data_IF_275115342576
#
_entry.id   IF_275115342576
#
_cell.length_a   1.000
_cell.length_b   1.000
_cell.length_c   1.000
_cell.angle_alpha   90.00
_cell.angle_beta   90.00
_cell.angle_gamma   90.00
#
_symmetry.space_group_name_H-M   'P 1'
#
loop_
_entity.id
_entity.type
_entity.pdbx_description
1 polymer ?
#
# COMPACT_ATOMS: atom_id res chain seq x y z
N UNK A 1 -13.72 -10.60 -17.07
CA UNK A 1 -13.37 -11.42 -15.92
C UNK A 1 -14.71 -11.10 -15.22
N UNK A 2 -14.92 -12.70 -14.90
CA UNK A 2 -15.91 -13.37 -13.17
C UNK A 2 -14.56 -13.04 -12.22
N UNK A 3 -15.60 -12.75 -11.00
CA UNK A 3 -14.87 -12.80 -9.62
C UNK A 3 -14.69 -14.15 -9.67
N UNK A 4 -14.00 -14.90 -10.22
CA UNK A 4 -13.30 -16.03 -10.08
C UNK A 4 -12.28 -16.35 -10.40
N UNK A 5 -11.25 -16.69 -9.22
CA UNK A 5 -9.82 -16.54 -8.98
C UNK A 5 -9.73 -18.19 -8.67
N UNK A 6 -8.20 -18.62 -9.06
CA UNK A 6 -7.59 -19.57 -8.83
C UNK A 6 -6.22 -19.65 -8.18
N UNK A 7 -5.95 -20.26 -7.20
CA UNK A 7 -5.17 -20.31 -6.59
C UNK A 7 -3.86 -21.67 -7.28
N UNK A 8 -2.70 -21.29 -7.21
CA UNK A 8 -1.76 -22.44 -7.27
C UNK A 8 -0.61 -22.60 -6.54
N UNK A 9 -0.71 -23.69 -5.20
CA UNK A 9 0.30 -23.71 -4.47
C UNK A 9 1.68 -24.10 -4.90
N UNK A 10 3.14 -24.15 -4.74
CA UNK A 10 3.77 -23.84 -5.27
C UNK A 10 5.01 -24.42 -4.63
N UNK A 11 6.06 -25.02 -3.98
CA UNK A 11 7.33 -25.25 -3.66
C UNK A 11 8.30 -24.90 -4.44
N UNK A 12 9.35 -23.66 -3.71
CA UNK A 12 10.17 -23.63 -4.73
C UNK A 12 10.94 -24.68 -5.27
N UNK A 13 12.10 -24.41 -6.66
CA UNK A 13 12.51 -25.49 -6.83
C UNK A 13 11.84 -26.90 -7.57
N UNK A 14 10.50 -26.76 -7.81
CA UNK A 14 9.85 -27.96 -8.22
C UNK A 14 9.54 -27.26 -10.04
N UNK A 15 9.67 -28.10 -10.84
CA UNK A 15 9.56 -28.20 -12.39
C UNK A 15 8.30 -27.29 -13.31
N UNK A 16 7.68 -27.52 -12.32
CA UNK A 16 6.24 -26.67 -12.95
C UNK A 16 6.40 -24.70 -12.90
N UNK A 17 7.20 -24.28 -12.00
CA UNK A 17 7.88 -23.03 -11.78
C UNK A 17 8.52 -22.59 -13.03
N UNK A 18 8.93 -23.31 -13.72
CA UNK A 18 9.84 -23.05 -15.39
C UNK A 18 8.53 -22.87 -16.23
N UNK A 19 7.62 -23.17 -15.80
CA UNK A 19 6.46 -22.80 -17.09
C UNK A 19 5.70 -21.42 -16.91
N UNK A 20 6.01 -21.39 -14.85
CA UNK A 20 4.90 -19.38 -14.71
C UNK A 20 6.30 -18.83 -15.43
N UNK A 21 7.83 -19.03 -14.89
CA UNK A 21 8.50 -18.05 -15.50
C UNK A 21 8.70 -17.78 -16.82
N UNK A 22 8.85 -18.78 -17.86
CA UNK A 22 8.38 -18.78 -18.96
C UNK A 22 7.81 -18.07 -19.90
N UNK A 23 6.33 -18.10 -18.98
CA UNK A 23 5.16 -17.82 -19.54
C UNK A 23 5.08 -16.19 -18.83
N UNK A 24 6.16 -15.83 -17.92
CA UNK A 24 5.93 -14.28 -17.36
C UNK A 24 7.46 -13.66 -18.45
N UNK A 25 8.06 -14.35 -19.14
CA UNK A 25 9.26 -13.68 -19.59
C UNK A 25 8.87 -13.76 -21.41
N UNK A 26 8.06 -14.71 -21.52
CA UNK A 26 7.91 -14.82 -23.06
C UNK A 26 6.44 -14.31 -23.09
N UNK A 27 5.86 -13.65 -22.63
CA UNK A 27 4.58 -13.25 -22.55
C UNK A 27 3.16 -14.06 -23.33
N UNK A 28 4.00 -15.41 -23.36
CA UNK A 28 2.67 -16.75 -23.67
C UNK A 28 2.21 -17.64 -23.24
N UNK A 29 1.31 -18.00 -23.70
CA UNK A 29 0.23 -18.92 -22.57
C UNK A 29 0.93 -20.12 -22.79
N UNK A 30 1.02 -20.60 -21.66
CA UNK A 30 1.79 -22.24 -21.27
C UNK A 30 0.61 -22.98 -20.53
N UNK A 31 0.64 -24.13 -19.96
CA UNK A 31 -0.18 -25.04 -19.27
C UNK A 31 0.31 -25.95 -17.45
N UNK A 32 -0.37 -25.80 -17.26
CA UNK A 32 -0.71 -26.48 -15.74
C UNK A 32 -1.73 -27.31 -16.16
N UNK A 33 -0.72 -28.89 -15.94
CA UNK A 33 -1.92 -30.40 -15.59
C UNK A 33 -2.69 -30.09 -14.26
N UNK A 34 -3.65 -30.13 -13.96
CA UNK A 34 -4.22 -30.46 -12.96
C UNK A 34 -4.08 -32.14 -12.01
N UNK A 35 -3.90 -32.41 -10.97
CA UNK A 35 -3.38 -34.03 -11.05
C UNK A 35 -5.04 -35.06 -10.64
N UNK A 36 -5.44 -35.82 -10.74
CA UNK A 36 -6.10 -36.77 -10.41
C UNK A 36 -7.39 -36.24 -9.39
N UNK A 37 -7.22 -35.83 -8.58
CA UNK A 37 -7.46 -35.48 -7.42
C UNK A 37 -8.03 -34.56 -7.75
N UNK A 38 -7.48 -33.41 -8.53
CA UNK A 38 -8.51 -32.23 -8.45
C UNK A 38 -9.42 -32.17 -9.26
N UNK A 39 -10.17 -33.09 -9.81
CA UNK A 39 -10.91 -33.31 -10.08
C UNK A 39 -12.73 -33.50 -9.65
N UNK A 40 -12.33 -33.85 -8.31
CA UNK A 40 -13.10 -33.41 -7.05
C UNK A 40 -13.44 -32.81 -6.35
N UNK A 41 -12.46 -32.14 -6.04
CA UNK A 41 -11.76 -30.91 -5.31
C UNK A 41 -12.62 -29.43 -5.94
N UNK A 42 -11.87 -29.05 -7.09
CA UNK A 42 -12.27 -27.79 -7.89
C UNK A 42 -13.85 -27.81 -8.33
N UNK A 43 -14.56 -28.80 -8.25
CA UNK A 43 -16.16 -28.97 -8.75
C UNK A 43 -15.68 -28.72 -10.00
N UNK A 44 -14.99 -29.11 -10.72
CA UNK A 44 -15.18 -28.99 -12.77
C UNK A 44 -15.92 -29.41 -13.05
N UNK A 45 -17.13 -28.61 -12.71
CA UNK A 45 -18.46 -29.39 -13.98
C UNK A 45 -18.09 -28.54 -15.24
N UNK A 46 -18.98 -29.24 -16.47
CA UNK A 46 -18.76 -29.15 -17.95
C UNK A 46 -19.30 -27.21 -17.97
N UNK A 47 -19.73 -26.82 -17.23
CA UNK A 47 -19.93 -25.00 -16.82
C UNK A 47 -18.64 -24.14 -16.85
N UNK A 48 -17.42 -25.04 -16.13
CA UNK A 48 -16.01 -24.27 -15.92
C UNK A 48 -15.04 -24.60 -17.12
N UNK A 49 -15.41 -25.32 -18.14
CA UNK A 49 -14.45 -25.31 -19.11
C UNK A 49 -14.90 -23.93 -19.89
N UNK A 50 -13.33 -23.54 -20.32
CA UNK A 50 -13.31 -22.20 -21.50
C UNK A 50 -14.20 -20.76 -20.50
N UNK A 51 -14.05 -21.14 -19.41
CA UNK A 51 -14.79 -20.11 -18.13
C UNK A 51 -12.89 -19.31 -18.07
N UNK A 52 -13.12 -17.75 -17.99
CA UNK A 52 -11.91 -17.21 -17.85
C UNK A 52 -11.87 -16.69 -16.30
N UNK A 53 -10.46 -16.93 -15.55
CA UNK A 53 -10.55 -16.72 -14.08
C UNK A 53 -8.77 -16.21 -13.89
N UNK A 54 -9.37 -15.45 -12.95
CA UNK A 54 -7.66 -14.42 -12.65
C UNK A 54 -7.48 -15.92 -11.86
N UNK A 55 -5.78 -15.89 -11.90
CA UNK A 55 -4.72 -16.81 -11.79
C UNK A 55 -3.95 -16.42 -10.77
N UNK A 56 -3.68 -17.13 -9.64
CA UNK A 56 -2.66 -16.48 -8.79
C UNK A 56 -1.79 -18.03 -8.37
N UNK A 57 -0.62 -17.64 -8.44
CA UNK A 57 0.71 -18.85 -8.32
C UNK A 57 1.44 -17.99 -6.90
N UNK A 58 1.34 -19.35 -5.88
CA UNK A 58 2.05 -18.93 -4.66
C UNK A 58 3.55 -19.55 -4.64
N UNK A 59 4.63 -19.30 -4.51
CA UNK A 59 5.46 -19.38 -4.50
C UNK A 59 5.76 -19.47 -3.32
N UNK A 60 5.87 -21.34 -2.50
CA UNK A 60 6.29 -20.80 -0.93
C UNK A 60 7.70 -21.74 -1.04
N UNK A 61 8.55 -21.24 -0.02
CA UNK A 61 9.36 -21.91 0.89
C UNK A 61 9.02 -22.59 2.41
N UNK A 62 9.34 -23.92 3.11
CA UNK A 62 8.47 -24.21 4.66
C UNK A 62 7.44 -22.95 4.71
N UNK A 63 6.44 -23.55 3.92
CA UNK A 63 5.05 -22.83 3.99
C UNK A 63 5.03 -20.77 4.40
N UNK A 64 6.15 -20.61 3.95
CA UNK A 64 6.48 -19.33 3.88
C UNK A 64 6.40 -18.66 2.59
N UNK A 65 5.40 -17.57 2.02
CA UNK A 65 5.71 -17.03 0.63
C UNK A 65 7.06 -16.31 0.39
N UNK A 66 7.62 -16.84 -0.62
CA UNK A 66 8.35 -15.90 -1.50
C UNK A 66 8.28 -14.54 -2.47
N UNK A 67 7.00 -15.48 -3.05
CA UNK A 67 6.93 -14.72 -4.59
C UNK A 67 5.47 -15.12 -5.34
N UNK A 68 4.71 -14.18 -6.05
CA UNK A 68 3.88 -14.80 -6.37
C UNK A 68 3.72 -14.08 -7.91
N UNK A 69 3.21 -15.11 -9.28
CA UNK A 69 3.01 -14.73 -10.62
C UNK A 69 1.51 -14.52 -10.37
N UNK A 70 0.95 -13.50 -11.27
CA UNK A 70 -0.55 -13.02 -11.21
C UNK A 70 -0.83 -13.17 -12.75
N UNK A 71 -1.96 -13.76 -13.15
CA UNK A 71 -2.14 -13.47 -14.90
C UNK A 71 -3.93 -13.80 -14.71
N UNK A 72 -3.67 -14.39 -16.05
CA UNK A 72 -4.94 -14.73 -16.44
C UNK A 72 -4.90 -16.63 -16.99
N UNK A 73 -6.50 -17.20 -16.96
CA UNK A 73 -5.99 -18.94 -17.02
C UNK A 73 -7.82 -19.12 -17.46
N UNK A 74 -7.86 -19.74 -18.04
CA UNK A 74 -9.00 -20.61 -18.56
C UNK A 74 -8.42 -22.28 -18.33
N UNK A 75 -9.90 -22.76 -17.67
CA UNK A 75 -9.97 -24.00 -17.73
C UNK A 75 -10.33 -24.90 -18.91
N UNK A 76 -8.91 -25.90 -19.18
CA UNK A 76 -9.64 -26.76 -20.40
C UNK A 76 -9.36 -27.98 -20.40
N UNK A 77 -9.94 -29.25 -21.13
CA UNK A 77 -10.24 -30.61 -20.93
C UNK A 77 -9.04 -31.07 -22.23
N UNK A 78 -8.13 -32.18 -21.89
CA UNK A 78 -7.44 -32.49 -22.95
C UNK A 78 -7.47 -34.47 -22.78
N UNK A 79 -6.74 -34.87 -23.62
CA UNK A 79 -6.62 -36.84 -23.32
C UNK A 79 -6.48 -37.00 -22.56
N UNK A 80 -5.59 -36.27 -21.55
CA UNK A 80 -5.14 -36.47 -20.14
C UNK A 80 -5.54 -36.14 -18.69
N UNK A 81 -6.78 -35.34 -19.10
CA UNK A 81 -7.57 -34.69 -18.17
C UNK A 81 -7.49 -33.32 -17.52
N UNK A 82 -7.88 -32.50 -17.19
CA UNK A 82 -7.86 -30.98 -16.98
C UNK A 82 -7.07 -30.22 -16.80
N UNK A 83 -6.57 -29.08 -17.35
CA UNK A 83 -5.15 -27.96 -17.42
C UNK A 83 -5.61 -26.61 -17.04
N UNK A 84 -5.12 -26.20 -17.04
CA UNK A 84 -5.46 -24.78 -16.76
C UNK A 84 -4.18 -24.14 -17.92
N UNK A 85 -4.50 -23.81 -18.98
CA UNK A 85 -4.34 -22.70 -19.93
C UNK A 85 -3.78 -21.64 -19.27
N UNK A 86 -2.68 -20.81 -19.41
CA UNK A 86 -2.29 -19.84 -18.27
C UNK A 86 -1.62 -18.51 -19.15
N UNK A 87 -1.73 -16.89 -18.98
CA UNK A 87 -0.84 -15.94 -19.41
C UNK A 87 -0.27 -15.48 -18.11
N UNK A 88 0.56 -15.51 -17.66
CA UNK A 88 2.08 -14.69 -16.70
C UNK A 88 1.48 -13.12 -17.22
N UNK A 89 0.86 -12.06 -16.21
CA UNK A 89 1.20 -10.85 -16.79
C UNK A 89 1.67 -9.82 -15.81
N UNK A 90 1.82 -10.28 -14.25
CA UNK A 90 3.22 -10.07 -13.10
C UNK A 90 3.72 -10.56 -12.49
N UNK A 91 4.66 -10.14 -11.89
CA UNK A 91 5.17 -11.21 -10.66
C UNK A 91 5.16 -10.53 -9.66
N UNK A 92 4.65 -10.35 -8.59
CA UNK A 92 5.10 -10.01 -7.29
C UNK A 92 6.10 -10.73 -6.42
N UNK A 93 6.86 -9.75 -6.42
CA UNK A 93 8.37 -10.08 -5.26
C UNK A 93 7.56 -10.26 -3.89
N UNK A 94 8.34 -11.06 -2.82
CA UNK A 94 7.34 -11.16 -0.82
C UNK A 94 7.37 -9.47 -0.41
N UNK A 95 6.44 -9.03 -0.24
CA UNK A 95 6.36 -7.42 -0.43
C UNK A 95 4.15 -7.85 0.48
N UNK A 96 4.41 -6.31 0.60
CA UNK A 96 3.05 -5.97 1.22
C UNK A 96 1.78 -6.26 0.08
N UNK A 97 1.67 -6.14 -1.32
CA UNK A 97 0.79 -6.76 -1.90
C UNK A 97 0.51 -8.00 -1.74
N UNK A 98 1.45 -9.46 -1.90
CA UNK A 98 1.06 -10.54 -1.39
C UNK A 98 0.44 -10.70 0.05
N UNK A 99 1.17 -9.67 0.61
CA UNK A 99 0.27 -10.07 2.31
C UNK A 99 -0.91 -9.90 2.67
N UNK A 100 -1.30 -8.74 1.46
CA UNK A 100 -2.77 -8.11 1.24
C UNK A 100 -3.47 -9.03 0.83
N UNK A 101 -3.04 -9.60 -0.99
CA UNK A 101 -3.95 -10.72 -1.35
C UNK A 101 -4.24 -12.09 -0.16
N UNK A 102 -3.23 -12.52 0.86
CA UNK A 102 -3.45 -13.85 1.45
C UNK A 102 -4.38 -12.86 2.79
N UNK A 103 -4.61 -11.82 3.08
CA UNK A 103 -5.12 -11.27 4.12
C UNK A 103 -6.79 -11.22 3.66
N UNK A 104 -6.73 -10.30 2.47
CA UNK A 104 -8.03 -10.20 1.90
C UNK A 104 -9.07 -11.64 1.71
N UNK A 105 -7.72 -12.80 1.30
CA UNK A 105 -8.65 -14.09 1.16
C UNK A 105 -9.04 -14.81 1.98
N UNK A 106 -8.41 -14.55 3.51
CA UNK A 106 -7.91 -15.18 5.04
C UNK A 106 -7.40 -16.57 4.37
N UNK A 107 -6.47 -16.45 3.49
CA UNK A 107 -5.96 -17.67 2.83
C UNK A 107 -4.80 -18.17 3.73
N UNK A 108 -5.08 -19.03 4.68
CA UNK A 108 -3.93 -19.94 5.39
C UNK A 108 -3.62 -21.63 4.35
N UNK A 109 -1.94 -21.51 4.11
CA UNK A 109 -1.54 -22.23 3.26
C UNK A 109 -0.94 -23.87 3.77
N UNK A 110 -1.41 -23.82 5.03
CA UNK A 110 -1.47 -25.03 5.85
C UNK A 110 -3.36 -25.38 5.81
N UNK A 111 -4.40 -24.50 5.42
CA UNK A 111 -5.23 -25.56 6.40
C UNK A 111 -6.21 -24.80 4.84
N UNK A 112 -6.10 -24.32 4.17
CA UNK A 112 -6.78 -24.45 2.97
C UNK A 112 -6.29 -25.28 1.47
N UNK A 113 -5.03 -25.57 1.86
CA UNK A 113 -4.68 -26.61 0.97
C UNK A 113 -4.89 -27.87 1.76
N UNK A 114 -5.45 -29.06 1.22
CA UNK A 114 -5.04 -30.44 1.65
C UNK A 114 -4.11 -31.00 1.54
N UNK A 115 -4.29 -32.36 2.17
CA UNK A 115 -3.08 -33.14 1.74
C UNK A 115 -2.77 -33.37 0.74
N UNK A 116 -1.39 -32.84 -0.31
CA UNK A 116 -1.50 -33.12 -1.59
C UNK A 116 -2.47 -32.46 -2.59
N UNK A 117 -2.64 -31.47 -1.67
CA UNK A 117 -3.85 -30.40 -2.69
C UNK A 117 -3.02 -29.03 -2.79
N UNK A 118 -2.90 -28.34 -4.14
CA UNK A 118 -1.88 -27.51 -5.16
C UNK A 118 -2.45 -26.56 -5.71
N UNK A 119 -4.14 -26.76 -5.53
CA UNK A 119 -5.45 -25.42 -6.47
C UNK A 119 -6.14 -25.55 -5.95
N UNK A 120 -6.74 -24.20 -5.62
CA UNK A 120 -7.59 -24.00 -4.77
C UNK A 120 -8.56 -22.57 -5.56
N UNK A 121 -10.06 -22.92 -5.28
CA UNK A 121 -10.97 -21.79 -6.32
C UNK A 121 -11.47 -20.96 -5.39
N UNK A 122 -11.57 -19.22 -5.25
CA UNK A 122 -12.37 -19.21 -5.04
C UNK A 122 -13.20 -17.59 -5.63
N UNK A 123 -14.28 -17.17 -5.45
CA UNK A 123 -15.35 -15.98 -5.58
C UNK A 123 -15.09 -15.07 -4.85
N UNK A 124 -14.46 -14.36 -5.28
CA UNK A 124 -14.28 -12.70 -4.14
C UNK A 124 -14.09 -11.50 -5.49
N UNK A 125 -14.92 -10.60 -5.09
CA UNK A 125 -14.51 -9.62 -5.64
C UNK A 125 -13.58 -8.29 -5.96
N UNK A 126 -13.11 -8.56 -4.46
CA UNK A 126 -12.08 -7.31 -3.79
C UNK A 126 -11.16 -8.02 -4.46
N UNK A 127 -10.65 -9.58 -4.85
CA UNK A 127 -9.17 -9.73 -5.40
C UNK A 127 -9.65 -10.01 -6.16
N UNK A 128 -10.82 -10.54 -7.45
CA UNK A 128 -10.69 -10.11 -8.83
C UNK A 128 -10.19 -8.94 -9.01
N UNK A 129 -10.73 -7.91 -8.36
CA UNK A 129 -10.72 -6.13 -8.44
C UNK A 129 -9.17 -6.21 -8.38
N UNK A 130 -8.42 -6.53 -7.66
CA UNK A 130 -6.85 -6.41 -7.14
C UNK A 130 -5.96 -7.21 -8.16
N UNK A 131 -6.59 -8.04 -8.24
CA UNK A 131 -5.66 -9.04 -9.44
C UNK A 131 -5.61 -8.30 -11.03
N UNK A 132 -6.98 -8.25 -11.26
CA UNK A 132 -7.45 -7.39 -12.75
C UNK A 132 -6.48 -5.96 -12.88
N UNK A 133 -6.45 -5.45 -11.57
CA UNK A 133 -5.61 -4.28 -11.53
C UNK A 133 -4.15 -4.45 -11.81
N UNK A 134 -3.41 -5.45 -11.26
CA UNK A 134 -2.43 -5.42 -11.00
C UNK A 134 -1.80 -6.11 -12.50
N UNK A 135 -2.56 -7.41 -13.00
CA UNK A 135 -2.39 -7.99 -14.24
C UNK A 135 -2.48 -6.71 -15.71
N UNK A 136 -4.15 -6.01 -15.73
CA UNK A 136 -4.25 -5.00 -16.58
C UNK A 136 -3.64 -3.71 -16.68
N UNK A 137 -3.10 -3.17 -15.34
CA UNK A 137 -2.38 -1.49 -15.75
C UNK A 137 -1.76 -1.96 -14.39
N UNK A 138 -0.26 -1.35 -14.78
CA UNK A 138 0.65 -0.78 -13.50
C UNK A 138 -0.41 0.29 -13.45
N UNK A 139 -0.78 0.87 -11.99
CA UNK A 139 -1.36 1.86 -11.31
C UNK A 139 -0.82 3.67 -11.68
N UNK A 140 -1.20 4.10 -13.03
CA UNK A 140 -1.08 5.19 -13.18
C UNK A 140 -1.90 5.58 -13.96
N UNK A 141 -3.08 5.68 -13.53
CA UNK A 141 -3.86 6.79 -14.13
C UNK A 141 -4.54 7.97 -12.83
N UNK A 142 -3.13 8.95 -12.87
CA UNK A 142 -3.64 10.14 -12.25
C UNK A 142 -5.01 10.61 -13.17
N UNK A 143 -5.80 10.34 -11.93
CA UNK A 143 -7.10 10.52 -12.97
C UNK A 143 -7.17 12.12 -13.11
N UNK A 144 -7.93 12.66 -14.17
CA UNK A 144 -8.23 13.99 -14.70
C UNK A 144 -8.64 14.79 -13.38
N UNK A 145 -8.60 16.12 -13.44
CA UNK A 145 -8.39 16.77 -12.39
C UNK A 145 -10.47 16.84 -12.06
N UNK A 146 -10.49 16.36 -10.93
CA UNK A 146 -11.77 16.24 -10.03
C UNK A 146 -12.70 17.55 -9.53
N UNK A 147 -13.31 18.23 -10.03
CA UNK A 147 -13.90 19.48 -9.01
C UNK A 147 -14.58 18.65 -8.58
N UNK A 148 -14.29 19.45 -6.56
CA UNK A 148 -15.93 19.38 -5.84
C UNK A 148 -16.63 20.08 -5.64
N UNK A 149 -17.97 19.48 -5.14
CA UNK A 149 -18.80 20.50 -4.47
C UNK A 149 -18.67 21.21 -3.28
N UNK A 150 -19.10 22.71 -3.29
CA UNK A 150 -19.46 23.11 -2.22
C UNK A 150 -19.99 22.58 -0.93
N UNK A 151 -19.63 22.49 0.16
CA UNK A 151 -20.16 21.46 1.45
C UNK A 151 -20.67 22.82 2.25
N UNK A 152 -22.18 22.50 2.46
CA UNK A 152 -22.74 23.36 3.29
C UNK A 152 -22.35 23.65 5.21
N UNK A 153 -21.30 22.99 5.17
CA UNK A 153 -20.80 22.63 6.31
C UNK A 153 -19.42 24.11 6.62
N UNK A 154 -18.72 24.25 5.21
CA UNK A 154 -18.02 25.19 4.87
C UNK A 154 -18.25 26.59 4.60
N UNK A 155 -19.82 27.06 4.56
CA UNK A 155 -20.46 27.91 4.28
C UNK A 155 -20.10 29.29 5.30
N UNK A 156 -19.42 28.92 6.72
CA UNK A 156 -19.23 29.87 7.45
C UNK A 156 -17.49 30.26 7.37
N UNK A 157 -16.96 29.61 6.53
CA UNK A 157 -15.08 29.92 6.85
C UNK A 157 -14.54 31.29 6.27
N UNK A 158 -13.65 31.35 6.88
CA UNK A 158 -13.42 32.52 6.50
C UNK A 158 -13.00 32.98 4.76
N UNK A 159 -12.56 34.20 4.41
CA UNK A 159 -12.11 33.95 2.82
C UNK A 159 -11.23 33.12 2.31
N UNK A 160 -10.21 32.90 3.35
CA UNK A 160 -8.86 32.85 2.84
C UNK A 160 -8.68 31.07 3.17
N UNK A 161 -9.66 31.05 3.86
CA UNK A 161 -9.74 29.44 4.10
C UNK A 161 -10.04 28.75 3.29
N UNK A 162 -9.08 27.47 3.18
CA UNK A 162 -9.28 26.34 2.14
C UNK A 162 -10.45 25.50 1.77
N UNK A 163 -11.21 25.12 0.96
CA UNK A 163 -12.42 24.98 1.23
C UNK A 163 -12.67 23.46 -0.19
N UNK A 164 -13.14 22.69 0.14
CA UNK A 164 -13.60 21.18 -0.31
C UNK A 164 -13.56 21.48 -1.83
N UNK A 165 -14.18 22.29 -2.59
CA UNK A 165 -14.10 23.10 -3.84
C UNK A 165 -12.86 22.95 -4.51
N UNK A 166 -11.72 23.51 -3.57
CA UNK A 166 -10.37 23.46 -4.13
C UNK A 166 -9.60 22.27 -3.83
N UNK A 167 -10.03 21.26 -3.33
CA UNK A 167 -9.30 20.03 -3.31
C UNK A 167 -8.97 19.48 -4.02
N UNK A 168 -7.45 19.02 -4.21
CA UNK A 168 -7.03 18.17 -5.58
C UNK A 168 -5.96 16.95 -5.00
N UNK A 169 -6.04 16.40 -5.95
CA UNK A 169 -5.72 14.71 -5.42
C UNK A 169 -5.33 13.80 -6.47
N UNK A 170 -4.09 13.00 -6.29
CA UNK A 170 -3.47 12.20 -7.63
C UNK A 170 -4.42 11.56 -8.31
N UNK A 171 -5.01 10.78 -7.53
CA UNK A 171 -5.81 9.41 -8.23
C UNK A 171 -7.21 9.44 -7.96
N UNK A 172 -7.89 9.93 -6.57
CA UNK A 172 -9.32 10.37 -6.50
C UNK A 172 -9.85 8.86 -6.46
N UNK A 173 -9.63 8.40 -6.04
CA UNK A 173 -10.03 6.89 -5.61
C UNK A 173 -10.99 6.20 -5.21
N UNK A 174 -12.13 7.13 -4.70
CA UNK A 174 -13.26 6.88 -4.51
C UNK A 174 -14.43 7.98 -5.03
N UNK A 175 -15.14 7.84 -5.55
CA UNK A 175 -16.62 8.76 -5.96
C UNK A 175 -16.50 10.19 -4.67
N UNK A 176 -16.94 11.52 -5.07
CA UNK A 176 -17.28 12.27 -4.18
C UNK A 176 -18.82 11.50 -3.38
N UNK A 177 -18.78 12.61 -1.93
CA UNK A 177 -20.35 12.00 -0.99
C UNK A 177 -20.96 13.33 -0.65
N UNK A 178 -22.52 13.33 -0.96
CA UNK A 178 -22.60 14.81 -0.57
C UNK A 178 -22.33 15.16 0.84
N UNK A 179 -22.26 14.41 1.63
CA UNK A 179 -22.43 14.99 2.97
C UNK A 179 -21.04 15.11 3.77
N UNK A 180 -19.88 13.77 2.62
CA UNK A 180 -18.43 13.78 3.26
C UNK A 180 -17.70 14.80 2.77
N UNK A 181 -16.97 15.90 3.51
CA UNK A 181 -15.98 16.15 2.46
C UNK A 181 -14.72 15.52 2.29
N UNK A 182 -13.82 15.90 1.58
CA UNK A 182 -12.60 15.34 1.42
C UNK A 182 -11.44 15.58 2.08
N UNK A 183 -11.26 16.70 2.70
CA UNK A 183 -10.44 16.99 4.05
C UNK A 183 -11.00 16.10 5.07
N UNK A 184 -12.06 15.72 5.79
CA UNK A 184 -12.41 14.75 6.09
C UNK A 184 -12.41 13.43 5.73
N UNK A 185 -12.62 13.07 4.68
CA UNK A 185 -11.72 11.98 4.12
C UNK A 185 -10.11 11.74 4.24
N UNK A 186 -9.72 12.61 4.21
CA UNK A 186 -8.09 12.41 4.32
C UNK A 186 -8.07 12.37 5.81
N UNK A 187 -8.56 12.62 6.50
CA UNK A 187 -8.52 12.92 8.20
C UNK A 187 -8.98 11.27 8.74
N UNK A 188 -10.31 10.78 7.98
CA UNK A 188 -10.22 9.13 8.50
C UNK A 188 -9.24 8.27 7.92
N UNK A 189 -8.67 8.64 6.90
CA UNK A 189 -8.09 7.85 6.06
C UNK A 189 -6.77 7.86 6.52
N UNK A 190 -5.68 8.65 7.42
CA UNK A 190 -5.11 8.85 8.22
C UNK A 190 -5.01 8.19 9.67
N UNK A 191 -6.27 8.49 10.01
CA UNK A 191 -6.63 7.76 11.78
C UNK A 191 -6.52 6.38 11.57
N UNK A 192 -7.02 6.08 10.35
CA UNK A 192 -7.14 4.33 10.27
C UNK A 192 -6.41 3.48 9.20
N UNK A 193 -4.89 4.64 9.11
CA UNK A 193 -3.93 3.91 8.66
C UNK A 193 -2.93 3.47 9.81
N UNK A 194 -2.27 2.60 8.81
CA UNK A 194 -1.14 1.29 9.67
C UNK A 194 -0.06 2.10 10.68
N UNK A 195 0.05 3.45 9.62
CA UNK A 195 1.63 4.27 10.24
C UNK A 195 0.91 5.08 11.63
N UNK A 196 -0.19 5.47 11.24
CA UNK A 196 -0.96 6.16 12.85
C UNK A 196 -1.30 5.61 13.80
N UNK A 197 -1.42 4.39 13.53
CA UNK A 197 -1.61 3.31 14.49
C UNK A 197 -0.29 2.84 15.28
N UNK A 198 1.13 2.53 14.75
CA UNK A 198 2.47 2.48 14.90
C UNK A 198 2.88 3.73 15.93
N UNK A 199 2.25 5.14 15.97
CA UNK A 199 2.88 5.71 16.77
C UNK A 199 2.06 5.79 18.24
N UNK A 200 1.27 4.60 18.53
CA UNK A 200 1.26 4.07 19.76
C UNK A 200 2.56 3.83 20.71
N UNK A 201 3.11 2.55 20.05
CA UNK A 201 4.38 2.34 20.86
C UNK A 201 5.76 3.22 20.51
N UNK A 202 5.48 4.38 19.46
CA UNK A 202 6.68 5.42 19.86
C UNK A 202 6.75 5.98 20.94
N UNK A 203 7.60 5.54 21.53
CA UNK A 203 8.23 6.46 22.37
C UNK A 203 8.45 7.78 22.18
N UNK A 204 7.44 9.37 22.86
CA UNK A 204 8.71 10.49 22.65
C UNK A 204 9.88 10.40 23.98
N UNK A 205 10.79 10.68 22.79
CA UNK A 205 12.26 10.38 24.38
C UNK A 205 12.04 11.52 25.12
N UNK A 206 12.37 10.67 26.34
CA UNK A 206 13.11 11.36 27.53
C UNK A 206 13.37 10.08 28.63
N UNK A 207 14.51 10.53 29.57
CA UNK A 207 15.28 9.33 30.15
C UNK A 207 13.99 8.49 31.18
N UNK A 208 14.34 7.20 31.28
CA UNK A 208 14.04 6.62 32.50
C UNK A 208 14.04 6.79 33.76
N UNK A 209 14.15 8.01 34.05
CA UNK A 209 14.03 8.84 35.65
C UNK A 209 13.46 9.48 35.75
N UNK A 210 12.37 8.91 36.67
CA UNK A 210 11.37 10.08 36.88
C UNK A 210 9.66 9.80 36.20
N UNK A 211 8.85 9.17 36.67
CA UNK A 211 7.36 9.54 36.77
C UNK A 211 6.44 9.59 35.61
N UNK A 212 5.43 8.80 35.36
CA UNK A 212 4.28 8.11 35.73
C UNK A 212 3.25 9.52 34.60
N UNK A 213 3.92 9.70 33.43
CA UNK A 213 3.18 10.17 32.36
C UNK A 213 3.71 10.46 30.63
N UNK A 214 3.91 8.90 30.35
CA UNK A 214 4.65 9.13 29.40
C UNK A 214 3.44 9.21 27.90
N UNK A 215 4.55 9.96 27.80
CA UNK A 215 3.01 10.98 25.98
C UNK A 215 3.52 10.03 25.47
N UNK A 216 3.04 9.41 24.49
CA UNK A 216 3.07 9.09 23.13
C UNK A 216 3.21 9.50 22.28
N UNK A 217 3.81 9.39 20.77
CA UNK A 217 3.68 10.02 19.56
C UNK A 217 2.27 10.24 19.24
N UNK A 218 1.45 9.68 19.37
CA UNK A 218 -0.18 9.35 19.29
C UNK A 218 -0.64 10.41 20.61
N UNK A 219 -0.35 10.67 21.83
CA UNK A 219 -0.90 10.98 22.67
C UNK A 219 -0.34 12.62 22.13
N UNK A 220 1.10 13.03 21.45
CA UNK A 220 0.98 14.53 21.37
C UNK A 220 0.59 14.96 19.79
N UNK A 221 0.44 13.89 19.47
CA UNK A 221 -0.66 13.89 17.73
C UNK A 221 -1.63 14.26 17.78
N UNK A 222 -2.04 13.78 18.80
CA UNK A 222 -4.11 13.74 19.48
C UNK A 222 -3.98 15.61 20.08
N UNK A 223 -3.28 16.10 20.95
CA UNK A 223 -2.83 17.14 21.70
C UNK A 223 -2.98 18.06 20.39
N UNK A 224 -1.84 18.01 20.00
CA UNK A 224 -1.67 18.73 18.55
C UNK A 224 -2.96 19.18 17.72
N UNK A 225 -3.68 18.02 17.57
CA UNK A 225 -4.54 17.80 16.95
C UNK A 225 -5.91 19.20 17.29
N UNK A 226 -5.99 18.76 18.76
CA UNK A 226 -6.84 19.56 19.19
C UNK A 226 -6.91 20.96 19.66
N UNK A 227 -5.50 21.64 20.11
CA UNK A 227 -5.37 22.83 19.84
C UNK A 227 -5.79 23.69 18.66
N UNK A 228 -4.75 22.49 17.43
CA UNK A 228 -4.62 23.19 16.14
C UNK A 228 -6.28 23.32 15.87
N UNK A 229 -7.03 22.04 15.63
CA UNK A 229 -8.23 22.46 16.00
C UNK A 229 -9.39 23.69 16.19
N UNK A 230 -8.79 23.92 17.69
CA UNK A 230 -9.30 25.15 18.38
C UNK A 230 -8.63 26.46 17.95
N UNK A 231 -7.86 26.44 17.53
CA UNK A 231 -7.18 27.50 16.43
C UNK A 231 -8.05 27.93 14.80
N UNK A 232 -8.17 26.58 14.36
CA UNK A 232 -8.86 26.89 13.12
C UNK A 232 -10.23 27.32 13.11
N UNK A 233 -10.84 26.64 14.38
CA UNK A 233 -12.19 27.27 14.52
C UNK A 233 -12.64 28.41 14.84
N UNK A 234 -11.49 29.28 15.90
CA UNK A 234 -11.26 30.30 16.13
C UNK A 234 -11.50 31.33 15.15
N UNK A 235 -10.63 31.10 14.46
CA UNK A 235 -10.10 31.80 12.98
C UNK A 235 -10.81 31.84 11.31
N UNK A 236 -12.16 30.72 11.83
CA UNK A 236 -12.70 30.52 10.73
C UNK A 236 -11.96 29.46 9.44
N UNK A 237 -11.34 28.86 9.83
CA UNK A 237 -10.43 28.00 8.81
C UNK A 237 -10.78 26.17 8.68
N UNK A 238 -10.33 25.76 7.74
CA UNK A 238 -10.92 24.37 7.63
C UNK A 238 -10.45 23.34 8.82
N UNK A 239 -11.40 23.07 9.96
CA UNK A 239 -11.06 21.93 10.88
C UNK A 239 -10.88 20.61 10.31
N UNK A 240 -11.30 19.77 9.08
CA UNK A 240 -10.97 18.27 8.99
C UNK A 240 -9.56 18.86 8.23
N UNK A 241 -9.30 19.80 7.19
CA UNK A 241 -7.65 19.60 6.70
C UNK A 241 -6.95 20.27 7.67
N UNK A 242 -7.52 20.68 9.14
CA UNK A 242 -6.32 21.12 9.83
C UNK A 242 -5.72 19.80 10.67
N UNK A 243 -7.05 19.07 10.81
CA UNK A 243 -6.76 18.32 11.78
C UNK A 243 -6.10 16.88 11.12
N UNK A 244 -6.11 16.72 9.74
CA UNK A 244 -5.85 15.82 8.71
C UNK A 244 -4.03 16.21 9.01
N UNK A 245 -3.79 17.52 8.76
CA UNK A 245 -2.20 17.91 8.80
C UNK A 245 -1.48 17.40 10.17
N UNK A 246 -2.78 17.85 11.57
CA UNK A 246 -2.03 17.63 12.68
C UNK A 246 -1.73 16.25 12.81
N UNK A 247 -2.31 15.24 12.27
CA UNK A 247 -2.75 13.92 12.54
C UNK A 247 -1.51 13.09 11.82
N UNK A 248 -1.41 13.90 10.05
CA UNK A 248 -0.39 12.96 9.20
C UNK A 248 0.60 13.86 10.04
N UNK A 249 1.22 14.81 10.16
CA UNK A 249 2.54 15.41 10.11
C UNK A 249 4.04 14.51 10.76
N UNK A 250 3.53 13.75 11.56
CA UNK A 250 4.64 12.70 12.31
C UNK A 250 4.22 11.44 12.35
N UNK A 251 3.66 10.87 11.22
CA UNK A 251 3.51 9.56 10.87
C UNK A 251 4.72 8.77 10.36
N UNK A 252 5.66 9.60 9.72
CA UNK A 252 7.11 9.31 9.23
C UNK A 252 8.26 9.26 10.68
N UNK A 253 7.61 9.59 11.48
CA UNK A 253 8.86 9.68 12.23
C UNK A 253 9.45 8.27 12.88
N UNK A 254 10.93 8.40 13.39
CA UNK A 254 11.66 7.18 13.77
C UNK A 254 11.32 6.80 14.86
N UNK A 255 11.56 5.86 15.87
CA UNK A 255 11.65 5.61 16.99
C UNK A 255 12.92 6.27 17.70
N UNK A 256 12.70 6.34 18.84
CA UNK A 256 14.12 7.35 19.92
C UNK A 256 13.99 8.96 19.29
N UNK A 257 12.66 9.55 18.21
CA UNK A 257 12.51 10.90 18.33
C UNK A 257 13.77 11.22 17.27
N UNK A 258 13.91 12.62 18.01
CA UNK A 258 15.10 13.53 17.09
C UNK A 258 16.53 12.51 17.29
N UNK A 259 16.61 12.29 18.07
CA UNK A 259 17.91 11.01 17.92
C UNK A 259 17.98 9.95 16.94
N UNK A 260 16.98 9.35 16.78
CA UNK A 260 17.13 8.25 15.92
C UNK A 260 16.95 9.01 14.88
N UNK A 261 16.28 10.16 14.65
CA UNK A 261 16.17 11.07 12.93
C UNK A 261 17.76 11.25 12.56
N UNK A 262 18.55 11.71 13.42
CA UNK A 262 19.70 12.57 13.43
C UNK A 262 20.69 11.21 13.28
N UNK A 263 20.55 10.32 14.14
CA UNK A 263 21.19 8.84 13.72
C UNK A 263 21.18 7.90 12.55
N UNK A 264 20.21 8.28 11.88
CA UNK A 264 19.42 7.69 10.39
C UNK A 264 19.99 8.54 9.56
N UNK A 265 19.67 9.63 9.61
CA UNK A 265 20.20 10.76 8.66
C UNK A 265 21.79 10.60 8.61
N UNK A 266 22.67 10.24 9.21
CA UNK A 266 23.81 10.24 9.54
C UNK A 266 24.43 9.05 8.74
N UNK A 267 23.67 7.93 8.97
CA UNK A 267 24.23 6.62 8.65
C UNK A 267 23.37 6.81 6.94
N UNK A 268 22.56 7.27 6.54
CA UNK A 268 22.04 7.60 4.92
C UNK A 268 23.20 8.32 4.40
N UNK A 269 23.63 9.23 5.20
CA UNK A 269 24.76 10.20 4.22
C UNK A 269 26.02 9.63 4.30
N UNK A 270 26.55 8.45 4.52
CA UNK A 270 27.34 7.47 5.04
C UNK A 270 28.42 7.91 5.82
N UNK A 271 27.86 8.40 7.00
CA UNK A 271 28.81 9.04 7.87
C UNK A 271 29.26 7.87 8.51
N UNK A 272 28.48 6.39 8.77
CA UNK A 272 29.00 5.54 9.45
C UNK A 272 28.60 4.13 8.44
N UNK A 273 29.71 3.85 8.32
CA UNK A 273 29.87 2.46 7.71
C UNK A 273 29.47 1.24 8.22
N UNK A 274 28.08 1.17 8.50
CA UNK A 274 27.61 0.23 8.51
C UNK A 274 26.14 -0.75 8.00
N UNK A 275 26.07 -0.15 6.78
CA UNK A 275 25.14 -0.85 5.70
C UNK A 275 26.24 -1.61 4.74
N UNK A 276 25.66 -2.71 4.75
CA UNK A 276 26.30 -4.00 4.09
C UNK A 276 25.94 -3.86 3.07
N UNK A 277 26.78 -4.59 1.76
CA UNK A 277 26.81 -4.83 0.14
C UNK A 277 26.53 -3.28 -0.41
N UNK A 278 26.95 -2.24 -0.07
CA UNK A 278 26.84 -0.70 -0.57
C UNK A 278 27.22 -0.87 -2.16
N UNK A 279 28.56 -1.03 -2.03
CA UNK A 279 29.45 -1.66 -3.37
C UNK A 279 28.54 -2.11 -4.68
N UNK A 280 27.42 -2.62 -4.41
CA UNK A 280 26.61 -3.21 -5.39
C UNK A 280 25.41 -2.05 -5.64
N UNK A 281 25.06 -1.22 -4.95
CA UNK A 281 24.07 -0.36 -5.25
C UNK A 281 24.89 0.87 -5.98
N UNK A 282 25.46 1.59 -5.67
CA UNK A 282 26.48 2.96 -6.21
C UNK A 282 28.05 2.53 -5.61
N UNK A 283 28.74 3.69 -6.57
CA UNK A 283 29.84 4.35 -5.82
C UNK A 283 30.23 4.90 -4.54
N UNK A 284 29.12 6.16 -4.48
CA UNK A 284 28.90 6.41 -2.91
C UNK A 284 27.95 5.97 -2.34
N UNK A 285 28.68 6.36 -0.85
CA UNK A 285 27.86 5.84 0.30
C UNK A 285 26.28 6.59 0.93
N UNK A 286 26.37 7.42 0.24
CA UNK A 286 25.00 9.07 0.17
C UNK A 286 23.97 8.39 -0.04
N UNK A 287 22.90 7.56 0.61
CA UNK A 287 21.42 7.41 0.36
C UNK A 287 20.44 8.31 0.07
N UNK A 288 21.14 10.13 0.36
CA UNK A 288 20.08 11.01 -0.01
C UNK A 288 19.54 11.43 1.69
N UNK A 289 19.93 10.61 2.75
CA UNK A 289 19.85 11.02 4.19
C UNK A 289 18.44 10.86 4.72
N UNK A 290 18.23 11.55 5.69
CA UNK A 290 16.72 11.41 6.60
C UNK A 290 15.92 12.22 7.34
N UNK A 291 14.92 12.97 6.90
CA UNK A 291 14.30 13.49 7.64
C UNK A 291 12.89 13.30 7.84
N UNK A 292 11.91 13.21 9.07
CA UNK A 292 10.50 12.58 9.62
C UNK A 292 9.65 13.37 8.37
N UNK A 293 9.57 14.75 8.39
CA UNK A 293 8.33 15.12 7.99
C UNK A 293 8.43 14.83 6.02
N UNK A 294 9.46 15.00 5.43
CA UNK A 294 9.89 14.46 4.06
C UNK A 294 9.00 12.80 4.32
N UNK A 295 9.62 11.65 5.40
CA UNK A 295 9.00 10.43 5.46
C UNK A 295 7.97 10.36 5.79
N UNK A 296 7.31 11.39 6.43
CA UNK A 296 5.74 11.36 6.70
C UNK A 296 5.10 11.44 4.79
N UNK A 297 5.36 11.97 3.86
CA UNK A 297 5.16 12.13 3.03
C UNK A 297 4.92 10.88 2.20
N UNK A 298 6.41 10.43 2.50
CA UNK A 298 6.73 9.23 2.00
C UNK A 298 5.86 8.18 1.62
N UNK A 299 5.15 8.21 3.77
CA UNK A 299 4.60 6.97 3.90
C UNK A 299 3.08 7.15 3.54
N UNK A 300 2.80 8.71 3.54
CA UNK A 300 1.43 8.83 2.66
C UNK A 300 1.12 8.12 1.16
N UNK A 301 2.11 9.00 0.81
CA UNK A 301 2.48 8.62 -0.62
C UNK A 301 2.68 6.94 -1.47
N UNK A 302 3.47 6.44 -0.84
CA UNK A 302 4.28 5.63 -1.13
C UNK A 302 3.94 3.90 -0.32
N UNK A 303 4.01 4.03 1.23
CA UNK A 303 4.69 3.21 2.03
C UNK A 303 3.54 2.51 2.26
N UNK A 304 2.45 3.47 2.58
CA UNK A 304 0.96 2.55 3.19
C UNK A 304 0.54 1.85 2.13
N UNK A 305 -0.37 0.84 2.61
CA UNK A 305 -0.45 -0.07 1.54
C UNK A 305 -1.64 -0.79 2.22
N UNK A 306 -2.71 0.06 2.56
CA UNK A 306 -4.11 0.14 2.70
C UNK A 306 -5.13 -0.09 1.54
N UNK A 307 -4.75 0.64 0.57
CA UNK A 307 -5.41 0.08 -1.00
C UNK A 307 -4.42 -0.46 -1.70
N UNK A 308 -5.63 -1.91 -2.05
CA UNK A 308 -5.16 -2.39 -3.44
C UNK A 308 -4.62 -1.65 -4.59
N UNK A 309 -5.30 -0.44 -5.10
CA UNK A 309 -4.90 0.15 -6.48
C UNK A 309 -4.18 0.60 -6.11
N UNK A 310 -3.68 1.82 -5.23
CA UNK A 310 -2.66 2.50 -5.36
C UNK A 310 -2.01 1.94 -4.14
N UNK A 311 -0.28 2.65 -4.35
CA UNK A 311 0.41 3.07 -3.02
C UNK A 311 0.17 4.11 -2.22
N UNK A 312 0.37 4.23 -1.10
CA UNK A 312 -0.35 5.44 -0.18
C UNK A 312 -1.46 5.35 0.46
N UNK A 313 -1.91 6.43 0.53
CA UNK A 313 -3.31 6.78 0.97
C UNK A 313 -4.14 7.37 -0.23
N UNK A 314 -3.72 8.17 -0.98
CA UNK A 314 -4.27 9.64 -1.66
C UNK A 314 -4.67 10.22 -1.10
N UNK A 315 -4.38 10.95 -0.07
CA UNK A 315 -4.75 12.23 0.35
C UNK A 315 -4.32 13.54 -0.62
N UNK A 316 -5.12 14.26 -0.27
CA UNK A 316 -5.17 15.68 -0.91
C UNK A 316 -3.36 16.18 -0.93
N UNK A 317 -3.47 17.48 -2.09
CA UNK A 317 -2.16 17.66 -1.95
C UNK A 317 -1.87 18.83 -0.79
N UNK A 318 -3.30 20.02 -0.82
CA UNK A 318 -3.45 20.57 0.64
C UNK A 318 -2.67 19.65 1.73
N UNK A 319 -3.06 18.40 2.05
CA UNK A 319 -3.09 17.90 3.28
C UNK A 319 -1.63 17.42 3.52
N UNK A 320 -0.87 16.60 2.57
CA UNK A 320 0.52 16.27 1.89
C UNK A 320 1.20 18.12 2.28
N UNK A 321 0.85 18.77 1.29
CA UNK A 321 2.01 20.13 1.59
C UNK A 321 1.54 20.30 3.26
N UNK A 322 0.49 20.65 4.14
CA UNK A 322 0.93 20.92 5.55
C UNK A 322 1.43 20.36 5.84
N UNK A 323 1.15 18.70 5.79
CA UNK A 323 2.28 17.55 6.45
C UNK A 323 3.42 18.01 6.19
N UNK A 324 3.97 18.61 5.17
CA UNK A 324 5.49 18.42 4.73
C UNK A 324 5.78 20.03 5.50
N UNK A 325 5.13 20.73 5.00
CA UNK A 325 5.46 22.67 5.63
C UNK A 325 5.42 22.96 7.54
N UNK A 326 4.82 21.83 8.46
CA UNK A 326 4.55 22.30 9.55
C UNK A 326 6.12 22.20 10.15
N UNK A 327 6.92 22.12 9.52
CA UNK A 327 8.51 22.28 9.76
C UNK A 327 9.30 23.41 9.16
N UNK A 328 10.13 23.64 9.17
CA UNK A 328 11.56 24.44 7.80
C UNK A 328 12.07 23.22 6.88
N UNK A 329 11.61 23.56 5.85
CA UNK A 329 11.69 22.35 4.63
C UNK A 329 13.44 23.24 4.79
N UNK A 330 14.35 21.61 4.62
CA UNK A 330 15.84 21.53 4.39
C UNK A 330 15.91 21.68 3.13
N UNK A 331 15.60 21.95 2.01
CA UNK A 331 15.36 22.29 0.83
C UNK A 331 16.85 21.84 0.10
N UNK A 332 17.99 22.57 0.76
CA UNK A 332 19.50 22.46 0.45
C UNK A 332 20.14 20.80 0.47
N UNK A 333 19.59 20.08 1.59
CA UNK A 333 20.00 18.78 2.11
C UNK A 333 18.83 17.40 1.43
N UNK A 334 18.14 17.85 1.25
CA UNK A 334 17.07 17.02 0.68
C UNK A 334 16.04 17.04 -0.56
N UNK A 335 16.23 15.64 -1.56
CA UNK A 335 15.26 16.25 -2.56
C UNK A 335 13.41 15.44 -2.43
N UNK A 336 12.54 16.54 -2.90
CA UNK A 336 11.21 15.92 -2.78
C UNK A 336 11.26 14.33 -3.06
N UNK A 337 12.39 14.60 -4.54
CA UNK A 337 11.72 13.37 -5.36
C UNK A 337 12.35 12.14 -4.62
N UNK A 338 13.22 12.09 -3.96
CA UNK A 338 13.49 10.75 -2.93
C UNK A 338 12.67 10.27 -2.04
N UNK A 339 11.38 10.93 -1.57
CA UNK A 339 10.63 10.69 -0.99
C UNK A 339 9.42 10.49 -1.26
N UNK A 340 9.02 11.01 -2.98
CA UNK A 340 7.93 10.11 -3.41
C UNK A 340 7.49 9.66 -4.31
N UNK A 341 6.80 9.24 -5.04
CA UNK A 341 6.18 8.23 -6.32
C UNK A 341 6.84 9.08 -7.46
N UNK A 342 7.67 9.14 -8.24
CA UNK A 342 8.44 10.07 -9.00
C UNK A 342 6.61 10.46 -9.36
N UNK A 343 7.15 12.16 -10.12
CA UNK A 343 6.04 12.50 -10.19
C UNK A 343 4.54 13.80 -9.41
N UNK A 344 5.46 14.52 -8.36
CA UNK A 344 4.13 15.63 -7.88
C UNK A 344 4.28 16.76 -8.90
N UNK A 345 5.27 16.81 -10.23
CA UNK A 345 5.88 17.66 -10.82
C UNK A 345 4.27 18.64 -11.46
#
# INVERSE_FOLDING_TARGET
MDNKIIYIKLKEGCKPIEYFRNSFDERKNYYYNLSSNAENELEISKACIDSSYFLIALIHDNDKIIYSYLGTGTISHNDKGFSIKFNIKSKLNYGTAIKNICKLSELSLSDDFGKDEYVLKEESELIAKQIDFIINKPFEEKSKGQRYENIDSENGLAVLAQRNEYCERAYNLRAPMQHRGEFQRDYERIVHSKAFRRMVDKAQVFSASKGDYYRTRMTHTQAVSQIARGIAEGLGLNMYLTEAIALGHDIGHTPFGHQGERTLDSILQGKFNIIKNVGSFTGDLSFGGFKHNYQSIRVATLLEEEYTEICGMDLSYQTLEGMLKHTKLKRDNYSLDQFISIDLS
#
